data_IF_476650477101
#
_entry.id   IF_476650477101
#
_cell.length_a   1.000
_cell.length_b   1.000
_cell.length_c   1.000
_cell.angle_alpha   90.00
_cell.angle_beta   90.00
_cell.angle_gamma   90.00
#
_symmetry.space_group_name_H-M   'P 1'
#
loop_
_entity.id
_entity.type
_entity.pdbx_description
1 polymer ?
#
# COMPACT_ATOMS: atom_id res chain seq x y z
N UNK A 1 -6.95 16.05 9.65
CA UNK A 1 -7.11 15.31 11.86
C UNK A 1 -6.37 16.08 12.21
N UNK A 2 -5.19 16.98 12.61
CA UNK A 2 -4.44 17.26 13.52
C UNK A 2 -5.51 18.93 13.55
N UNK A 3 -6.00 19.43 12.43
CA UNK A 3 -6.44 20.63 12.14
C UNK A 3 -8.16 20.31 12.62
N UNK A 4 -8.71 19.32 12.72
CA UNK A 4 -10.49 19.23 12.92
C UNK A 4 -10.72 18.34 11.91
N UNK A 5 -10.02 18.01 10.83
CA UNK A 5 -10.65 17.12 9.83
C UNK A 5 -10.85 15.89 9.71
N UNK A 6 -12.05 15.38 9.87
CA UNK A 6 -12.76 14.07 9.98
C UNK A 6 -12.49 13.12 8.85
N UNK A 7 -11.39 11.90 8.68
CA UNK A 7 -11.55 11.33 7.75
C UNK A 7 -12.58 10.70 6.98
N UNK A 8 -13.08 10.15 5.75
CA UNK A 8 -14.22 9.62 4.92
C UNK A 8 -15.65 11.04 5.01
N UNK A 9 -15.46 11.93 6.06
CA UNK A 9 -16.50 12.71 6.38
C UNK A 9 -15.73 14.51 5.19
N UNK A 10 -15.01 14.34 6.03
CA UNK A 10 -14.27 16.11 5.68
C UNK A 10 -12.95 15.58 4.23
N UNK A 11 -12.38 14.55 4.19
CA UNK A 11 -11.66 14.17 3.69
C UNK A 11 -11.77 12.60 2.93
N UNK A 12 -12.45 12.33 1.34
CA UNK A 12 -12.36 10.96 1.32
C UNK A 12 -11.51 10.24 0.41
N UNK A 13 -11.57 9.26 0.92
CA UNK A 13 -10.56 7.76 0.75
C UNK A 13 -10.96 6.88 1.53
N UNK A 14 -10.92 5.53 0.54
CA UNK A 14 -11.12 4.13 0.91
C UNK A 14 -9.88 3.57 1.72
N UNK A 15 -8.80 4.32 2.54
CA UNK A 15 -7.72 3.41 3.50
C UNK A 15 -8.68 3.43 5.06
N UNK A 16 -8.22 2.28 5.68
CA UNK A 16 -8.52 2.55 7.05
C UNK A 16 -8.07 3.64 7.50
N UNK A 17 -8.61 4.02 9.21
CA UNK A 17 -8.45 5.18 9.79
C UNK A 17 -6.91 5.14 10.39
N UNK A 18 -6.42 3.88 10.45
CA UNK A 18 -4.96 3.51 11.07
C UNK A 18 -3.80 4.21 10.49
N UNK A 19 -3.87 4.35 8.97
CA UNK A 19 -2.92 5.09 8.28
C UNK A 19 -3.11 6.68 7.98
N UNK A 20 -4.40 6.58 8.08
CA UNK A 20 -4.47 8.30 8.78
C UNK A 20 -3.56 8.73 10.12
N UNK A 21 -4.08 7.93 10.86
CA UNK A 21 -2.89 8.67 12.56
C UNK A 21 -1.61 8.02 11.97
N UNK A 22 -1.33 7.23 11.37
CA UNK A 22 0.38 6.94 11.57
C UNK A 22 0.78 8.13 10.54
N UNK A 23 0.45 8.77 9.21
CA UNK A 23 0.50 10.24 8.74
C UNK A 23 -0.04 11.25 9.39
N UNK A 24 -1.02 11.18 10.60
CA UNK A 24 -0.87 12.58 11.00
C UNK A 24 -0.05 12.52 12.63
N UNK A 25 0.65 11.17 12.33
CA UNK A 25 2.10 11.10 14.01
C UNK A 25 3.17 11.77 13.04
N UNK A 26 3.25 11.44 11.26
CA UNK A 26 4.46 11.91 11.02
C UNK A 26 4.46 13.44 10.81
N UNK A 27 3.23 14.10 11.02
CA UNK A 27 2.61 15.52 10.20
C UNK A 27 2.80 16.05 12.24
N UNK A 28 3.07 15.63 12.99
CA UNK A 28 3.11 16.28 14.38
C UNK A 28 4.93 17.13 14.14
N UNK A 29 5.87 16.34 13.00
CA UNK A 29 6.91 17.00 12.61
C UNK A 29 7.18 18.18 12.19
N UNK A 30 6.19 18.64 11.35
CA UNK A 30 5.98 20.03 10.88
C UNK A 30 6.62 20.10 9.46
N UNK A 31 7.94 21.39 9.49
CA UNK A 31 8.63 21.14 8.31
C UNK A 31 9.89 19.92 7.94
N UNK A 32 9.83 19.24 8.84
CA UNK A 32 10.80 17.95 8.98
C UNK A 32 8.92 16.80 8.22
N UNK A 33 8.11 16.48 8.82
CA UNK A 33 6.81 15.71 8.12
C UNK A 33 7.37 14.82 6.91
N UNK A 34 7.68 15.44 5.89
CA UNK A 34 8.69 14.62 5.06
C UNK A 34 10.22 13.34 5.14
N UNK A 35 11.11 14.25 6.11
CA UNK A 35 12.06 13.21 6.72
C UNK A 35 11.26 12.39 8.05
N UNK A 36 10.00 12.73 8.22
CA UNK A 36 9.49 11.68 9.50
C UNK A 36 9.15 10.52 8.58
N UNK A 37 8.17 10.81 8.24
CA UNK A 37 8.00 9.46 7.23
C UNK A 37 8.75 8.77 6.52
N UNK A 38 9.72 9.38 5.77
CA UNK A 38 10.66 8.76 5.55
C UNK A 38 11.60 7.55 6.51
N UNK A 39 11.86 8.16 7.31
CA UNK A 39 12.58 7.44 8.56
C UNK A 39 11.44 6.44 9.09
N UNK A 40 10.24 7.13 9.39
CA UNK A 40 9.49 5.89 10.27
C UNK A 40 9.20 4.54 8.92
N UNK A 41 8.96 4.80 7.73
CA UNK A 41 9.32 3.80 6.44
C UNK A 41 10.65 2.86 6.64
N UNK A 42 11.56 3.53 6.68
CA UNK A 42 13.07 3.25 7.08
C UNK A 42 12.86 2.19 7.66
N UNK A 43 12.45 2.95 8.93
CA UNK A 43 12.70 1.77 10.62
C UNK A 43 11.68 0.78 10.51
N UNK A 44 10.52 0.79 10.04
CA UNK A 44 9.47 -0.18 9.53
C UNK A 44 9.68 -1.34 8.45
N UNK A 45 10.82 -1.32 7.23
CA UNK A 45 11.97 -1.98 6.51
C UNK A 45 12.33 -2.72 7.35
N UNK A 46 13.45 -1.81 8.19
CA UNK A 46 14.27 -2.79 8.88
C UNK A 46 14.20 -3.37 10.07
N UNK A 47 13.48 -3.20 10.78
CA UNK A 47 12.49 -4.10 11.38
C UNK A 47 11.86 -5.07 11.20
N UNK A 48 11.05 -5.07 10.03
CA UNK A 48 10.69 -6.30 9.31
C UNK A 48 11.09 -7.18 8.42
N UNK A 49 12.72 -6.53 8.20
CA UNK A 49 14.15 -7.59 8.09
C UNK A 49 14.90 -8.55 8.90
N UNK A 50 14.80 -7.67 10.14
CA UNK A 50 15.14 -8.08 11.45
C UNK A 50 13.91 -9.09 11.69
N UNK A 51 12.64 -9.32 11.61
CA UNK A 51 11.77 -10.35 11.74
C UNK A 51 11.74 -11.65 10.85
N UNK A 52 12.27 -11.02 9.38
CA UNK A 52 12.31 -12.36 8.63
C UNK A 52 13.73 -12.78 8.58
N UNK A 53 14.75 -12.07 9.25
CA UNK A 53 15.91 -13.17 9.59
C UNK A 53 15.67 -14.33 10.83
N UNK A 54 15.03 -13.56 12.17
CA UNK A 54 14.62 -14.44 12.74
C UNK A 54 13.36 -15.73 12.43
N UNK A 55 12.69 -15.63 11.44
CA UNK A 55 11.71 -16.36 10.75
C UNK A 55 12.77 -17.30 9.94
N UNK A 56 13.29 -17.03 8.97
CA UNK A 56 14.40 -17.45 8.14
C UNK A 56 15.33 -18.55 8.44
N UNK A 57 16.24 -18.70 10.11
CA UNK A 57 16.61 -19.00 10.78
C UNK A 57 16.34 -20.39 11.71
N UNK A 58 14.86 -20.44 11.13
CA UNK A 58 14.10 -21.86 11.33
C UNK A 58 14.52 -22.91 10.07
N UNK A 59 15.10 -22.27 8.67
CA UNK A 59 15.54 -22.76 7.57
C UNK A 59 16.40 -22.84 6.91
N UNK A 60 17.18 -22.27 7.28
CA UNK A 60 18.29 -21.50 6.29
C UNK A 60 19.34 -21.26 7.84
N UNK A 61 21.32 -21.00 7.63
CA UNK A 61 22.45 -20.73 8.23
C UNK A 61 22.14 -18.93 8.66
N UNK A 62 22.73 -18.67 9.14
CA UNK A 62 23.08 -16.53 9.40
C UNK A 62 23.08 -15.97 8.25
N UNK A 63 23.81 -16.31 7.50
CA UNK A 63 24.00 -15.96 5.87
C UNK A 63 22.60 -16.58 5.13
N UNK A 64 22.05 -17.35 5.52
CA UNK A 64 21.16 -17.53 4.15
C UNK A 64 19.93 -16.58 5.13
N UNK A 65 19.67 -16.35 6.08
CA UNK A 65 18.32 -15.57 7.02
C UNK A 65 19.04 -14.19 6.39
N UNK A 66 20.21 -13.51 6.46
CA UNK A 66 20.48 -12.63 5.88
C UNK A 66 19.96 -12.11 4.25
N UNK A 67 20.12 -12.88 3.54
CA UNK A 67 20.11 -13.17 2.40
C UNK A 67 18.36 -12.73 2.30
N UNK A 68 17.80 -14.28 2.28
CA UNK A 68 16.45 -13.37 2.64
C UNK A 68 15.50 -12.34 3.06
N UNK A 69 16.22 -11.92 3.91
CA UNK A 69 15.93 -10.21 4.60
C UNK A 69 16.49 -9.23 3.78
N UNK A 70 17.77 -9.13 2.98
CA UNK A 70 17.99 -8.37 1.94
C UNK A 70 17.34 -8.58 0.50
N UNK A 71 16.66 -9.39 0.39
CA UNK A 71 16.22 -10.03 -0.73
C UNK A 71 14.88 -9.13 -0.51
N UNK A 72 14.15 -9.80 0.56
CA UNK A 72 13.18 -8.88 1.08
C UNK A 72 13.11 -7.08 0.60
N UNK A 73 14.27 -6.75 1.49
CA UNK A 73 14.47 -4.86 1.13
C UNK A 73 14.74 -4.93 -0.41
N UNK A 74 15.38 -5.41 -1.37
CA UNK A 74 15.70 -5.05 -2.55
C UNK A 74 14.72 -5.32 -3.34
N UNK A 75 13.52 -5.83 -2.98
CA UNK A 75 11.98 -6.26 -3.94
C UNK A 75 11.34 -5.03 -3.86
N UNK A 76 11.27 -4.53 -2.66
CA UNK A 76 10.24 -3.25 -2.63
C UNK A 76 10.61 -2.32 -3.52
N UNK A 77 11.70 -2.08 -3.66
CA UNK A 77 12.13 -1.08 -4.29
C UNK A 77 11.30 -0.93 -6.18
N UNK A 78 11.02 -2.45 -6.57
CA UNK A 78 10.53 -2.71 -8.05
C UNK A 78 8.93 -2.34 -7.67
N UNK A 79 8.69 -2.65 -7.23
CA UNK A 79 6.98 -1.94 -6.73
C UNK A 79 6.34 -0.80 -6.11
N UNK A 80 7.67 0.08 -5.76
CA UNK A 80 7.50 1.41 -5.20
C UNK A 80 7.36 1.33 -3.55
N UNK A 81 7.52 0.14 -3.27
CA UNK A 81 7.86 0.24 -1.75
C UNK A 81 9.33 1.10 -0.72
N UNK A 82 9.78 1.88 -1.87
CA UNK A 82 11.22 2.91 -1.21
C UNK A 82 10.59 4.15 -0.17
N UNK A 83 9.23 3.97 -0.13
CA UNK A 83 8.68 5.16 0.73
C UNK A 83 7.67 4.99 1.49
N UNK A 84 6.88 5.50 2.14
CA UNK A 84 5.72 5.69 2.97
C UNK A 84 4.54 4.11 2.35
N UNK A 85 4.44 3.73 1.26
CA UNK A 85 3.63 2.80 0.98
C UNK A 85 2.89 2.07 1.99
N UNK A 86 1.47 2.05 2.16
CA UNK A 86 0.80 1.29 3.59
C UNK A 86 1.47 -0.06 3.79
N UNK A 87 1.45 -1.09 2.84
CA UNK A 87 2.53 -2.16 2.81
C UNK A 87 3.97 -2.76 3.91
N UNK A 88 4.38 -1.10 3.39
CA UNK A 88 5.70 -0.98 4.30
C UNK A 88 5.63 -0.94 5.63
N UNK A 89 4.70 -0.27 6.03
CA UNK A 89 4.55 -0.17 7.45
C UNK A 89 3.62 -1.65 8.50
N UNK A 90 2.75 -1.81 7.50
CA UNK A 90 1.80 -3.39 7.72
C UNK A 90 2.73 -4.62 7.65
N UNK A 91 3.00 -4.62 7.04
CA UNK A 91 4.70 -5.75 6.64
C UNK A 91 5.11 -5.94 8.17
N UNK A 92 5.34 -5.07 9.03
CA UNK A 92 6.13 -5.04 10.01
C UNK A 92 5.30 -6.04 11.34
N UNK A 93 3.65 -5.31 11.35
CA UNK A 93 2.67 -6.13 12.02
C UNK A 93 2.53 -7.29 11.61
N UNK A 94 2.54 -7.46 10.11
CA UNK A 94 2.03 -9.35 9.77
C UNK A 94 2.94 -10.32 9.52
N UNK A 95 4.87 -9.53 9.86
CA UNK A 95 5.25 -10.60 10.33
C UNK A 95 5.50 -10.84 11.46
N UNK A 96 5.50 -9.83 12.32
CA UNK A 96 5.02 -9.93 14.15
C UNK A 96 4.06 -11.20 13.96
N UNK A 97 2.88 -10.99 13.59
CA UNK A 97 2.25 -11.84 13.65
C UNK A 97 2.87 -13.27 13.27
N UNK A 98 3.14 -13.56 12.17
CA UNK A 98 3.58 -15.10 11.67
C UNK A 98 4.50 -15.41 12.25
N UNK A 99 5.64 -14.46 13.40
CA UNK A 99 6.58 -14.80 14.09
C UNK A 99 5.64 -15.48 15.12
N UNK A 100 4.57 -15.00 15.93
CA UNK A 100 4.19 -15.48 16.64
C UNK A 100 3.88 -17.73 16.54
N UNK A 101 3.42 -17.37 14.99
CA UNK A 101 2.76 -18.88 14.96
C UNK A 101 4.10 -19.46 14.25
N UNK A 102 5.24 -19.18 13.72
CA UNK A 102 6.48 -20.02 13.58
C UNK A 102 6.94 -20.38 15.29
N UNK A 103 6.77 -19.43 16.32
CA UNK A 103 7.25 -19.79 17.36
C UNK A 103 6.36 -21.26 18.19
N UNK A 104 5.19 -21.27 17.48
CA UNK A 104 4.13 -22.49 18.01
C UNK A 104 4.99 -23.56 16.96
N UNK A 105 5.06 -22.96 15.86
CA UNK A 105 5.18 -24.56 14.58
C UNK A 105 6.78 -25.14 15.58
N UNK A 106 7.79 -24.60 16.00
CA UNK A 106 9.23 -24.69 16.21
C UNK A 106 8.93 -25.65 18.20
N UNK A 107 8.27 -25.21 18.86
CA UNK A 107 7.87 -25.57 20.08
C UNK A 107 8.11 -27.19 20.14
N UNK A 108 8.65 -28.09 20.79
CA UNK A 108 8.83 -29.20 21.20
C UNK A 108 7.31 -29.72 22.26
N UNK A 109 7.17 -28.86 22.64
CA UNK A 109 5.76 -29.18 23.46
C UNK A 109 5.09 -27.89 23.78
N UNK A 110 3.90 -27.77 23.51
CA UNK A 110 2.64 -26.85 23.44
C UNK A 110 1.69 -26.92 24.73
N UNK A 111 1.53 -26.09 25.67
CA UNK A 111 -0.18 -26.24 26.26
C UNK A 111 -0.90 -25.38 25.33
N UNK A 112 -2.28 -25.39 25.33
CA UNK A 112 -3.57 -24.96 24.89
C UNK A 112 -3.36 -23.20 24.93
N UNK A 113 -3.02 -23.54 26.50
CA UNK A 113 -2.87 -21.51 26.64
C UNK A 113 -1.67 -21.10 26.11
N UNK A 114 -1.12 -21.53 25.49
CA UNK A 114 0.24 -20.69 24.54
C UNK A 114 0.11 -20.77 23.30
N UNK A 115 -0.68 -21.65 22.78
CA UNK A 115 -1.13 -21.25 21.68
C UNK A 115 -2.78 -20.59 21.39
N UNK A 116 -3.05 -20.29 22.64
CA UNK A 116 -4.62 -19.55 22.84
C UNK A 116 -3.70 -17.72 22.70
N UNK A 117 -2.58 -17.90 23.81
CA UNK A 117 -2.08 -16.51 24.01
C UNK A 117 -0.84 -16.04 22.65
N UNK A 118 -0.50 -16.70 21.79
CA UNK A 118 0.33 -16.71 20.86
C UNK A 118 -0.46 -16.14 19.73
N UNK A 119 -1.55 -17.45 19.57
CA UNK A 119 -2.68 -17.30 18.13
C UNK A 119 -3.38 -15.48 18.43
N UNK A 120 -4.02 -15.16 19.61
CA UNK A 120 -4.66 -14.08 20.08
C UNK A 120 -3.77 -12.65 19.90
N UNK A 121 -2.24 -13.16 20.53
CA UNK A 121 -1.27 -11.94 20.13
C UNK A 121 -1.12 -11.96 18.26
N UNK A 122 -1.56 -12.65 17.87
CA UNK A 122 -1.41 -12.73 16.20
C UNK A 122 -2.54 -11.70 15.98
N UNK A 123 -3.59 -12.27 15.68
CA UNK A 123 -4.68 -11.85 15.60
C UNK A 123 -4.74 -10.55 15.68
N UNK A 124 -4.26 -9.97 17.40
CA UNK A 124 -4.41 -8.70 17.15
C UNK A 124 -3.88 -7.69 16.49
N UNK A 125 -2.25 -7.94 16.11
CA UNK A 125 -1.78 -7.53 15.51
C UNK A 125 -2.12 -7.59 13.69
N UNK A 126 -2.98 -8.66 13.15
CA UNK A 126 -3.36 -8.77 12.06
C UNK A 126 -5.02 -7.35 12.07
N UNK A 127 -5.35 -8.08 13.11
CA UNK A 127 -6.63 -6.41 13.58
C UNK A 127 -6.40 -4.67 13.44
N UNK A 128 -4.83 -4.86 13.94
CA UNK A 128 -4.08 -3.52 13.59
C UNK A 128 -3.70 -3.01 12.30
N UNK A 129 -3.24 -4.32 11.69
CA UNK A 129 -3.03 -4.52 10.68
C UNK A 129 -4.14 -4.06 9.54
N UNK A 130 -5.25 -4.69 9.49
CA UNK A 130 -6.60 -4.15 8.70
C UNK A 130 -6.84 -2.73 8.78
N UNK A 131 -6.47 -2.41 9.95
CA UNK A 131 -6.39 -0.50 10.18
C UNK A 131 -5.33 0.11 9.20
N UNK A 132 -4.60 -0.32 8.58
CA UNK A 132 -3.50 0.45 7.90
C UNK A 132 -4.00 -0.03 6.29
N UNK A 133 -4.29 -1.26 6.22
CA UNK A 133 -4.96 -1.85 4.75
C UNK A 133 -5.74 -3.17 4.71
N UNK A 134 -6.92 -3.22 4.11
CA UNK A 134 -7.79 -4.75 4.51
C UNK A 134 -7.87 -5.73 3.97
N UNK A 135 -6.86 -5.59 2.84
CA UNK A 135 -6.13 -6.59 1.89
C UNK A 135 -5.33 -7.63 2.96
N UNK A 136 -4.72 -7.28 4.23
CA UNK A 136 -4.31 -8.12 5.09
C UNK A 136 -5.29 -8.67 5.53
N UNK A 137 -6.49 -8.99 5.01
CA UNK A 137 -7.87 -10.56 5.67
C UNK A 137 -7.18 -11.29 5.19
N UNK A 138 -6.59 -11.40 3.74
CA UNK A 138 -5.97 -12.80 3.02
C UNK A 138 -5.06 -13.58 4.31
N UNK A 139 -3.95 -12.89 5.05
CA UNK A 139 -2.70 -13.08 5.41
C UNK A 139 -3.13 -13.32 6.63
N UNK A 140 -4.58 -12.83 7.57
CA UNK A 140 -5.35 -12.89 8.33
C UNK A 140 -6.14 -13.83 8.43
N UNK A 141 -6.98 -14.66 7.21
CA UNK A 141 -7.45 -15.39 7.16
C UNK A 141 -6.81 -17.01 7.19
N UNK A 142 -5.65 -16.83 6.71
CA UNK A 142 -4.09 -18.06 6.44
C UNK A 142 -3.86 -18.09 7.66
N UNK A 143 -3.68 -17.07 8.54
CA UNK A 143 -3.22 -17.17 9.90
C UNK A 143 -4.65 -17.55 10.88
N UNK A 144 -5.47 -17.90 11.10
CA UNK A 144 -6.68 -18.21 11.69
C UNK A 144 -6.82 -19.62 11.32
N UNK A 145 -6.96 -20.24 10.08
CA UNK A 145 -6.95 -21.61 9.62
C UNK A 145 -5.74 -22.23 10.00
N UNK A 146 -4.56 -21.96 9.94
CA UNK A 146 -3.51 -22.32 10.39
C UNK A 146 -3.02 -22.88 12.29
N UNK A 147 -3.55 -21.68 12.54
CA UNK A 147 -3.90 -21.73 14.08
C UNK A 147 -4.69 -22.69 14.09
N UNK A 148 -5.83 -23.50 13.86
CA UNK A 148 -6.66 -24.05 13.88
C UNK A 148 -5.76 -25.82 13.30
N UNK A 149 -5.47 -25.63 12.43
CA UNK A 149 -4.54 -26.96 12.09
C UNK A 149 -4.04 -26.79 13.15
N UNK A 150 -3.14 -26.03 13.95
CA UNK A 150 -2.23 -26.24 14.91
C UNK A 150 -2.73 -27.07 16.19
N UNK A 151 -4.25 -26.46 16.38
CA UNK A 151 -5.05 -26.78 17.37
C UNK A 151 -5.38 -28.25 17.30
N UNK A 152 -5.95 -28.72 16.24
CA UNK A 152 -5.81 -30.02 15.82
C UNK A 152 -4.74 -31.10 15.86
N UNK A 153 -3.39 -30.79 15.40
CA UNK A 153 -2.22 -31.53 15.31
C UNK A 153 -2.02 -31.93 16.77
N UNK A 154 -2.64 -30.90 17.55
CA UNK A 154 -1.99 -31.17 19.46
C UNK A 154 -3.64 -31.57 20.01
N UNK A 155 -4.47 -32.27 19.19
CA UNK A 155 -5.33 -33.21 19.74
C UNK A 155 -6.54 -32.53 20.47
N UNK A 156 -6.39 -31.10 20.43
CA UNK A 156 -8.06 -30.06 20.74
C UNK A 156 -9.27 -30.56 20.48
N UNK A 157 -9.85 -30.79 21.16
CA UNK A 157 -11.56 -30.86 20.64
C UNK A 157 -12.07 -30.29 20.00
N UNK A 158 -12.87 -30.51 18.88
CA UNK A 158 -13.57 -29.86 18.00
C UNK A 158 -14.13 -28.35 18.50
N UNK A 159 -15.20 -28.72 19.62
CA UNK A 159 -15.90 -27.55 20.06
C UNK A 159 -14.68 -26.57 20.98
N UNK A 160 -13.71 -27.10 21.50
CA UNK A 160 -12.81 -26.02 21.69
C UNK A 160 -12.25 -25.15 20.66
N UNK A 161 -11.83 -26.24 19.23
CA UNK A 161 -11.33 -25.45 18.57
C UNK A 161 -12.07 -24.72 17.64
N UNK A 162 -13.64 -24.14 18.00
CA UNK A 162 -14.34 -23.78 17.33
C UNK A 162 -14.49 -22.40 18.10
N UNK A 163 -14.54 -22.80 19.56
CA UNK A 163 -14.39 -21.46 20.88
C UNK A 163 -13.22 -20.86 20.02
N UNK A 164 -11.70 -21.67 20.29
CA UNK A 164 -10.74 -20.52 20.45
C UNK A 164 -10.46 -19.84 18.67
N UNK A 165 -11.23 -20.11 17.74
CA UNK A 165 -11.08 -19.88 16.39
C UNK A 165 -11.65 -18.63 16.37
N UNK A 166 -13.40 -18.80 17.12
CA UNK A 166 -14.21 -17.54 17.12
C UNK A 166 -13.01 -16.88 18.06
N UNK A 167 -12.38 -16.67 19.07
CA UNK A 167 -11.74 -15.75 20.16
C UNK A 167 -10.84 -15.01 18.78
N UNK A 168 -10.08 -16.06 18.15
CA UNK A 168 -9.10 -15.86 17.40
C UNK A 168 -9.90 -14.43 16.45
N UNK A 169 -10.99 -14.60 15.73
CA UNK A 169 -11.50 -14.16 14.53
C UNK A 169 -12.41 -12.63 15.70
N UNK A 170 -12.93 -12.69 16.68
CA UNK A 170 -13.04 -11.81 17.59
C UNK A 170 -11.97 -10.91 17.81
N UNK A 171 -11.07 -11.02 18.02
CA UNK A 171 -9.45 -10.08 18.53
C UNK A 171 -9.55 -9.52 16.87
N UNK A 172 -9.25 -10.26 16.27
CA UNK A 172 -8.71 -9.81 14.61
C UNK A 172 -9.66 -8.60 14.65
N UNK A 173 -11.15 -8.67 14.39
CA UNK A 173 -12.25 -7.72 14.15
C UNK A 173 -12.43 -6.67 14.99
N UNK A 174 -12.14 -6.90 16.36
CA UNK A 174 -12.21 -5.89 17.09
C UNK A 174 -11.70 -4.45 16.84
N UNK A 175 -10.85 -4.11 16.54
CA UNK A 175 -10.23 -3.15 16.38
C UNK A 175 -10.87 -2.16 15.42
N UNK A 176 -11.23 -3.16 14.29
CA UNK A 176 -12.20 -2.49 13.19
C UNK A 176 -13.85 -1.98 13.53
N UNK A 177 -14.70 -2.78 14.25
CA UNK A 177 -15.47 -2.90 14.90
C UNK A 177 -15.74 -1.72 15.99
N UNK A 178 -14.24 -1.02 16.54
CA UNK A 178 -14.58 -0.21 17.53
C UNK A 178 -14.72 1.20 16.82
N UNK A 179 -13.30 1.05 15.69
CA UNK A 179 -13.59 2.46 14.95
C UNK A 179 -14.90 2.27 13.97
N UNK A 180 -15.29 1.42 13.35
CA UNK A 180 -16.51 1.84 12.97
C UNK A 180 -18.19 2.10 13.80
N UNK A 181 -17.82 1.49 14.85
CA UNK A 181 -18.52 1.98 16.14
C UNK A 181 -18.90 3.13 16.44
N UNK A 182 -17.49 3.57 16.50
CA UNK A 182 -17.41 4.92 17.01
C UNK A 182 -17.71 5.94 15.62
N UNK A 183 -17.35 5.67 14.59
CA UNK A 183 -18.23 6.94 13.62
C UNK A 183 -19.70 6.57 13.36
N UNK A 184 -20.15 5.37 13.75
CA UNK A 184 -21.91 5.49 13.80
C UNK A 184 -22.17 6.22 15.28
N UNK A 185 -21.37 5.94 16.33
CA UNK A 185 -21.59 6.70 17.68
C UNK A 185 -21.74 8.18 17.33
N UNK A 186 -20.79 9.30 16.33
CA UNK A 186 -20.70 10.42 16.21
C UNK A 186 -22.17 10.77 15.12
N UNK A 187 -22.39 9.67 14.59
CA UNK A 187 -23.25 10.55 12.97
C UNK A 187 -22.61 10.41 11.73
N UNK A 188 -21.55 9.77 11.86
CA UNK A 188 -21.10 9.41 10.39
C UNK A 188 -20.44 8.02 9.94
N UNK A 189 -21.80 7.05 10.28
CA UNK A 189 -21.79 5.91 10.34
C UNK A 189 -21.93 4.97 8.32
N UNK A 190 -22.52 6.06 8.22
CA UNK A 190 -22.97 5.73 6.48
C UNK A 190 -21.65 6.24 5.85
N UNK A 191 -20.66 7.70 5.88
CA UNK A 191 -19.68 7.49 4.94
C UNK A 191 -19.07 6.85 5.05
N UNK A 192 -18.36 6.04 6.87
CA UNK A 192 -17.35 5.00 7.16
C UNK A 192 -17.58 4.13 6.40
N UNK A 193 -18.92 3.40 6.51
CA UNK A 193 -19.43 1.94 5.82
C UNK A 193 -19.27 2.16 3.89
N UNK A 194 -19.69 3.17 3.34
CA UNK A 194 -19.83 3.51 2.67
C UNK A 194 -18.39 3.35 2.05
N UNK A 195 -17.47 4.31 2.46
CA UNK A 195 -15.96 4.51 2.18
C UNK A 195 -14.99 2.88 1.92
N UNK A 196 -15.29 2.41 3.15
CA UNK A 196 -14.30 1.19 4.11
C UNK A 196 -14.97 -0.16 3.12
N UNK A 197 -16.09 -0.22 3.02
CA UNK A 197 -16.73 -1.63 2.70
C UNK A 197 -17.60 -1.64 1.48
N UNK A 198 -18.01 -0.47 1.07
CA UNK A 198 -19.17 -0.67 -0.50
C UNK A 198 -18.23 0.25 -1.47
N UNK A 199 -17.40 0.62 -1.74
CA UNK A 199 -16.90 1.71 -2.26
C UNK A 199 -16.40 1.14 -3.80
N UNK A 200 -15.69 0.02 -3.11
CA UNK A 200 -14.39 -0.95 -3.86
C UNK A 200 -15.92 -1.65 -5.05
N UNK A 201 -16.99 -2.07 -4.74
CA UNK A 201 -17.35 -2.99 -5.71
C UNK A 201 -18.42 -2.02 -6.32
N UNK A 202 -18.10 -0.22 -6.46
CA UNK A 202 -18.65 0.31 -7.50
C UNK A 202 -17.73 0.52 -8.44
N UNK A 203 -16.04 0.27 -8.51
CA UNK A 203 -15.22 0.55 -9.39
C UNK A 203 -15.85 -0.08 -10.66
N UNK A 204 -15.31 0.44 -11.78
CA UNK A 204 -15.60 0.05 -13.02
C UNK A 204 -14.23 -0.96 -13.13
N UNK A 205 -14.52 -1.62 -14.28
CA UNK A 205 -13.12 -2.75 -14.53
C UNK A 205 -12.22 -1.84 -15.80
N UNK A 206 -11.01 -2.09 -15.23
CA UNK A 206 -10.38 -1.68 -16.77
C UNK A 206 -9.91 -2.08 -17.75
N UNK A 207 -9.80 -1.14 -18.07
CA UNK A 207 -9.38 -1.68 -19.62
C UNK A 207 -8.43 -3.17 -20.29
N UNK A 208 -8.89 -3.68 -21.15
CA UNK A 208 -8.25 -5.30 -20.84
C UNK A 208 -7.30 -5.31 -21.59
N UNK A 209 -6.73 -4.45 -21.98
CA UNK A 209 -4.72 -3.87 -22.74
C UNK A 209 -4.16 -3.36 -21.43
N UNK A 210 -4.87 -2.85 -20.56
CA UNK A 210 -4.28 -2.23 -19.22
C UNK A 210 -4.33 -3.23 -18.11
N UNK A 211 -5.39 -4.09 -18.08
CA UNK A 211 -5.51 -4.93 -17.17
C UNK A 211 -3.85 -6.30 -17.56
N UNK A 212 -4.21 -6.53 -18.73
CA UNK A 212 -3.07 -7.59 -19.03
C UNK A 212 -1.57 -7.06 -19.13
N UNK A 213 -1.64 -5.32 -19.20
CA UNK A 213 -0.40 -4.95 -19.05
C UNK A 213 0.32 -4.76 -16.88
N UNK A 214 -0.31 -4.44 -16.43
CA UNK A 214 -0.84 -4.68 -14.92
C UNK A 214 -0.56 -6.20 -14.07
N UNK A 215 -1.06 -7.17 -15.05
CA UNK A 215 -0.83 -8.48 -14.39
C UNK A 215 0.33 -9.20 -14.93
N UNK A 216 0.62 -8.71 -16.29
CA UNK A 216 2.26 -8.98 -16.83
C UNK A 216 3.30 -8.56 -15.49
N UNK A 217 3.18 -7.17 -15.55
CA UNK A 217 4.19 -6.73 -14.94
C UNK A 217 3.98 -7.06 -13.13
N UNK A 218 2.86 -7.95 -12.94
CA UNK A 218 2.71 -8.21 -10.96
C UNK A 218 3.48 -9.64 -11.24
N UNK A 219 3.19 -10.56 -12.40
CA UNK A 219 3.93 -11.86 -12.44
C UNK A 219 5.20 -12.20 -12.59
N UNK A 220 5.53 -10.47 -13.57
CA UNK A 220 7.32 -10.48 -13.82
C UNK A 220 7.96 -10.18 -12.39
N UNK A 221 6.99 -9.60 -11.00
CA UNK A 221 7.41 -9.05 -9.57
C UNK A 221 7.45 -10.08 -8.73
N UNK A 222 6.47 -11.17 -9.12
CA UNK A 222 6.69 -12.08 -7.92
C UNK A 222 6.97 -13.77 -8.74
N UNK A 223 7.27 -13.74 -9.87
CA UNK A 223 7.67 -14.96 -10.56
C UNK A 223 8.68 -15.39 -10.19
N UNK A 224 10.02 -14.86 -9.93
CA UNK A 224 11.36 -15.24 -10.04
C UNK A 224 11.28 -15.53 -8.50
N UNK A 225 10.59 -14.79 -7.63
CA UNK A 225 10.55 -15.00 -6.28
C UNK A 225 10.00 -16.30 -5.57
N UNK A 226 8.75 -17.02 -6.26
CA UNK A 226 7.69 -17.60 -6.47
C UNK A 226 8.19 -18.90 -6.94
N UNK A 227 9.62 -19.03 -7.84
CA UNK A 227 10.09 -20.36 -8.72
C UNK A 227 10.90 -20.48 -7.77
N UNK A 228 11.24 -19.82 -6.79
CA UNK A 228 12.42 -20.18 -5.50
C UNK A 228 11.63 -21.27 -4.49
N UNK A 229 10.02 -22.01 -3.96
CA UNK A 229 9.10 -22.53 -3.86
C UNK A 229 9.41 -23.66 -4.43
N UNK A 230 9.56 -24.02 -5.74
CA UNK A 230 9.73 -25.13 -6.72
C UNK A 230 10.97 -25.46 -6.53
N UNK A 231 12.52 -24.37 -6.97
CA UNK A 231 13.64 -25.11 -6.74
C UNK A 231 13.75 -25.61 -5.36
N UNK A 232 13.81 -25.40 -4.24
CA UNK A 232 13.66 -25.49 -2.85
C UNK A 232 13.46 -27.28 -3.02
N UNK A 233 12.46 -27.19 -3.58
CA UNK A 233 11.92 -28.91 -3.75
C UNK A 233 12.99 -29.45 -4.25
N UNK A 234 13.76 -29.28 -5.11
CA UNK A 234 14.47 -29.81 -5.91
C UNK A 234 15.93 -30.00 -5.73
N UNK A 235 16.57 -28.89 -4.86
CA UNK A 235 17.52 -28.54 -4.55
C UNK A 235 17.49 -28.80 -3.34
N UNK A 236 17.04 -28.77 -2.06
CA UNK A 236 17.03 -28.54 -0.91
C UNK A 236 16.67 -29.83 0.03
N UNK A 237 16.76 -30.71 0.01
CA UNK A 237 16.13 -32.24 -0.33
C UNK A 237 16.63 -32.98 1.74
N UNK A 238 17.50 -32.61 2.00
CA UNK A 238 18.30 -33.10 3.30
C UNK A 238 17.37 -31.87 4.26
N UNK A 239 16.33 -32.26 5.07
CA UNK A 239 15.86 -30.74 5.80
C UNK A 239 15.27 -31.68 7.46
N UNK A 240 15.74 -31.18 8.89
CA UNK A 240 15.51 -31.78 9.87
C UNK A 240 13.63 -31.29 9.84
N UNK A 241 12.96 -32.09 11.06
CA UNK A 241 11.19 -32.22 10.95
C UNK A 241 11.06 -31.00 11.30
N UNK A 242 11.76 -29.85 11.79
CA UNK A 242 11.23 -28.73 12.22
C UNK A 242 11.28 -27.47 10.85
N UNK A 243 12.67 -27.85 10.13
CA UNK A 243 12.77 -27.12 8.92
C UNK A 243 11.91 -27.79 8.13
N UNK A 244 11.30 -28.85 7.52
CA UNK A 244 10.01 -29.32 6.69
C UNK A 244 8.91 -28.37 7.27
N UNK A 245 8.44 -28.56 8.54
CA UNK A 245 7.24 -27.81 9.49
C UNK A 245 7.26 -26.46 8.89
N UNK A 246 8.45 -25.59 9.02
CA UNK A 246 8.44 -24.34 8.63
C UNK A 246 8.82 -23.70 7.89
N UNK A 247 9.63 -24.61 6.32
CA UNK A 247 9.29 -24.58 5.06
C UNK A 247 7.85 -24.69 4.60
N UNK A 248 7.23 -25.50 4.90
CA UNK A 248 5.59 -25.65 4.77
C UNK A 248 5.08 -24.42 5.12
N UNK A 249 4.89 -24.22 6.31
CA UNK A 249 4.37 -22.67 6.84
C UNK A 249 4.62 -21.89 5.56
N UNK A 250 5.97 -21.49 5.40
CA UNK A 250 6.19 -20.37 4.50
C UNK A 250 5.99 -20.69 3.57
N UNK A 251 6.13 -21.30 3.07
CA UNK A 251 5.21 -21.80 0.95
C UNK A 251 4.11 -21.14 1.15
N UNK A 252 3.19 -22.30 2.26
CA UNK A 252 1.24 -21.83 2.04
C UNK A 252 1.40 -20.40 2.64
N UNK A 253 1.77 -19.73 3.32
CA UNK A 253 1.32 -18.41 3.50
C UNK A 253 1.85 -17.20 2.25
N UNK A 254 3.25 -17.82 1.56
CA UNK A 254 3.26 -17.31 0.18
C UNK A 254 2.60 -17.63 -0.80
N UNK A 255 1.87 -18.74 -1.02
CA UNK A 255 0.83 -18.74 -1.90
C UNK A 255 -0.31 -18.14 -1.74
N UNK A 256 -0.55 -18.48 -0.17
CA UNK A 256 -1.86 -17.47 0.34
C UNK A 256 -1.73 -15.75 0.01
N UNK A 257 -0.63 -15.14 0.41
CA UNK A 257 -0.27 -14.01 -0.32
C UNK A 257 -0.37 -13.86 -1.60
N UNK A 258 -0.13 -14.78 -2.28
CA UNK A 258 0.29 -14.67 -4.01
C UNK A 258 -1.69 -14.39 -4.13
N UNK A 259 -2.17 -15.52 -3.63
CA UNK A 259 -3.52 -15.60 -4.31
C UNK A 259 -4.29 -13.90 -3.61
N UNK A 260 -4.10 -13.64 -2.95
CA UNK A 260 -4.47 -12.47 -1.95
C UNK A 260 -4.29 -11.04 -2.92
N UNK A 261 -3.53 -11.14 -3.44
CA UNK A 261 -2.71 -10.35 -4.57
C UNK A 261 -3.31 -9.97 -5.46
N UNK A 262 -3.66 -11.72 -6.28
CA UNK A 262 -4.69 -11.94 -7.44
C UNK A 262 -6.37 -11.48 -7.08
N UNK A 263 -6.84 -11.72 -5.93
CA UNK A 263 -7.86 -11.53 -5.85
C UNK A 263 -8.75 -10.46 -5.97
N UNK A 264 -7.46 -9.26 -5.82
CA UNK A 264 -8.12 -7.98 -6.11
C UNK A 264 -8.75 -7.49 -6.98
N UNK A 265 -7.90 -7.79 -8.31
CA UNK A 265 -8.44 -7.66 -9.48
C UNK A 265 -7.70 -6.35 -10.67
N UNK A 266 -6.99 -5.47 -9.57
CA UNK A 266 -6.55 -4.29 -10.43
C UNK A 266 -5.06 -4.29 -10.06
N UNK A 267 -4.20 -5.03 -10.84
CA UNK A 267 -2.68 -5.51 -10.83
C UNK A 267 -1.93 -4.39 -10.46
N UNK A 268 -2.00 -3.23 -9.57
CA UNK A 268 -1.07 -2.33 -9.50
C UNK A 268 0.03 -2.93 -8.79
N UNK A 269 1.34 -2.05 -9.52
CA UNK A 269 2.87 -2.91 -9.07
C UNK A 269 3.18 -2.77 -7.16
N UNK A 270 2.62 -2.47 -6.23
CA UNK A 270 2.61 -1.54 -5.10
C UNK A 270 1.08 -2.68 -4.32
N UNK A 271 0.78 -4.18 -5.02
CA UNK A 271 -0.08 -4.64 -4.19
C UNK A 271 0.90 -6.23 -4.22
N UNK A 272 2.26 -5.54 -5.11
CA UNK A 272 2.97 -7.40 -4.83
C UNK A 272 3.99 -7.14 -3.62
N UNK A 273 3.77 -6.01 -2.93
CA UNK A 273 4.95 -5.96 -1.81
C UNK A 273 4.20 -6.56 -0.53
N UNK A 274 2.84 -7.07 -0.35
CA UNK A 274 2.88 -7.62 1.12
C UNK A 274 3.01 -9.40 0.66
N UNK A 275 3.60 -10.14 -0.49
CA UNK A 275 3.97 -11.31 -1.10
C UNK A 275 5.06 -11.30 -1.02
N UNK A 276 6.34 -10.30 -1.40
CA UNK A 276 7.47 -10.04 -1.18
C UNK A 276 7.59 -10.78 0.09
N UNK A 277 7.60 -10.40 1.44
CA UNK A 277 7.96 -10.87 2.68
C UNK A 277 7.35 -12.04 3.24
N UNK A 278 6.58 -13.01 2.76
CA UNK A 278 7.03 -14.45 2.74
C UNK A 278 7.58 -15.35 1.66
N UNK A 279 7.75 -14.51 0.46
CA UNK A 279 8.32 -15.38 -0.73
C UNK A 279 10.03 -14.82 -0.31
N UNK A 280 10.48 -13.99 0.19
CA UNK A 280 11.68 -13.60 0.89
C UNK A 280 11.96 -15.02 1.74
N UNK A 281 11.14 -14.80 2.93
CA UNK A 281 11.68 -15.93 3.60
C UNK A 281 11.55 -16.87 3.27
N UNK A 282 10.57 -17.69 2.10
CA UNK A 282 10.48 -19.20 1.82
C UNK A 282 11.97 -19.36 1.00
N UNK A 283 12.28 -18.14 0.25
CA UNK A 283 13.62 -18.40 -0.25
C UNK A 283 14.68 -18.61 0.61
N UNK A 284 15.08 -18.55 1.90
CA UNK A 284 15.78 -18.72 2.81
C UNK A 284 16.55 -19.86 2.82
N UNK A 285 15.47 -21.57 2.17
CA UNK A 285 16.04 -22.46 2.24
C UNK A 285 16.97 -23.16 0.99
N UNK A 286 16.84 -22.32 0.14
CA UNK A 286 17.90 -22.46 -1.04
C UNK A 286 19.41 -22.32 -1.14
N UNK A 287 19.65 -20.94 0.46
CA UNK A 287 20.93 -20.98 0.65
C UNK A 287 21.28 -22.73 1.33
N UNK A 288 20.61 -23.62 1.57
CA UNK A 288 21.58 -24.61 1.89
C UNK A 288 22.18 -25.73 0.87
N UNK A 289 21.85 -25.08 -0.42
CA UNK A 289 22.15 -25.89 -1.52
C UNK A 289 23.60 -24.46 -2.25
N UNK A 290 24.70 -25.30 -3.07
CA UNK A 290 25.68 -24.25 -3.80
C UNK A 290 24.78 -23.90 -4.83
N UNK A 291 24.49 -24.21 -5.58
CA UNK A 291 23.54 -23.71 -6.60
C UNK A 291 22.11 -22.98 -5.95
N UNK A 292 21.44 -23.53 -5.08
CA UNK A 292 20.53 -22.35 -4.75
C UNK A 292 21.38 -21.10 -4.04
N UNK A 293 22.44 -21.28 -3.68
CA UNK A 293 22.98 -20.27 -3.13
C UNK A 293 23.81 -19.10 -4.16
N UNK A 294 24.40 -19.25 -5.55
CA UNK A 294 24.47 -18.51 -6.09
C UNK A 294 23.20 -18.09 -6.82
N UNK A 295 22.10 -19.20 -7.13
CA UNK A 295 20.95 -18.56 -7.51
C UNK A 295 20.24 -16.96 -6.74
N UNK A 296 20.45 -17.10 -5.49
CA UNK A 296 19.78 -16.07 -4.38
C UNK A 296 20.94 -14.86 -4.55
N UNK A 297 22.15 -14.84 -4.84
CA UNK A 297 23.22 -13.96 -5.03
C UNK A 297 22.78 -13.32 -6.30
N UNK A 298 22.34 -13.74 -7.37
CA UNK A 298 22.59 -13.36 -8.87
C UNK A 298 20.49 -12.33 -8.48
N UNK A 299 19.94 -13.16 -7.84
CA UNK A 299 19.06 -12.53 -7.75
C UNK A 299 18.79 -11.73 -6.87
N UNK A 300 19.50 -11.68 -5.87
CA UNK A 300 20.06 -10.15 -5.18
C UNK A 300 20.22 -9.18 -5.75
N UNK A 301 21.53 -9.35 -6.77
CA UNK A 301 22.11 -8.41 -7.62
C UNK A 301 21.19 -7.92 -8.03
N UNK A 302 20.62 -8.33 -9.17
CA UNK A 302 19.51 -8.42 -10.15
C UNK A 302 18.22 -7.23 -9.65
N UNK A 303 17.57 -7.48 -8.43
CA UNK A 303 16.56 -7.07 -7.59
C UNK A 303 17.06 -5.30 -7.31
N UNK A 304 18.58 -5.34 -6.89
CA UNK A 304 18.96 -4.43 -6.40
C UNK A 304 19.23 -3.68 -7.60
N UNK A 305 19.65 -4.17 -8.91
CA UNK A 305 20.19 -2.85 -9.62
C UNK A 305 18.74 -2.76 -10.36
N UNK A 306 17.70 -3.74 -10.58
CA UNK A 306 16.54 -2.79 -11.24
C UNK A 306 15.46 -2.19 -10.56
N UNK A 307 15.90 -2.57 -9.23
CA UNK A 307 15.41 -1.49 -8.25
C UNK A 307 15.92 -0.53 -8.25
N UNK A 308 17.20 0.14 -8.07
CA UNK A 308 17.53 1.69 -8.70
C UNK A 308 17.22 2.05 -9.82
N UNK A 309 17.35 1.32 -10.90
CA UNK A 309 16.70 1.69 -12.03
C UNK A 309 15.36 2.17 -12.14
N UNK A 310 14.51 1.48 -11.36
CA UNK A 310 12.72 1.91 -11.49
C UNK A 310 12.95 3.12 -10.84
N UNK A 311 13.70 2.99 -9.29
CA UNK A 311 13.35 4.09 -8.44
C UNK A 311 13.86 5.77 -9.82
N UNK A 312 14.96 5.59 -10.42
CA UNK A 312 15.40 6.47 -11.58
C UNK A 312 14.14 7.01 -12.33
N UNK A 313 14.18 5.88 -13.24
CA UNK A 313 12.82 6.17 -14.04
C UNK A 313 11.38 6.65 -13.14
N UNK A 314 10.91 6.26 -12.02
CA UNK A 314 10.51 6.93 -11.34
C UNK A 314 10.19 8.15 -11.13
N UNK A 315 11.76 9.14 -10.59
CA UNK A 315 11.82 10.13 -10.39
C UNK A 315 11.75 10.73 -12.05
N UNK A 316 12.24 10.27 -13.38
CA UNK A 316 11.88 10.85 -14.32
C UNK A 316 10.69 11.09 -15.02
N UNK A 317 9.93 9.85 -14.63
CA UNK A 317 8.22 10.03 -15.06
C UNK A 317 7.76 10.70 -14.36
N UNK A 318 7.42 10.92 -12.79
CA UNK A 318 6.64 11.67 -11.99
C UNK A 318 7.19 12.71 -11.26
N UNK A 319 8.05 13.14 -11.32
CA UNK A 319 9.10 14.48 -11.32
C UNK A 319 10.04 13.61 -10.01
N UNK A 320 11.06 14.91 -9.54
CA UNK A 320 12.10 14.60 -8.67
C UNK A 320 11.95 16.22 -7.85
N UNK A 321 12.79 16.05 -7.13
CA UNK A 321 12.97 17.42 -5.83
C UNK A 321 12.98 18.63 -6.57
N UNK A 322 13.59 18.68 -7.84
CA UNK A 322 14.01 19.83 -8.63
C UNK A 322 12.25 20.27 -9.55
N UNK A 323 11.83 19.62 -9.92
CA UNK A 323 10.39 19.30 -10.46
C UNK A 323 9.54 19.90 -9.16
N UNK A 324 9.31 19.49 -7.63
CA UNK A 324 8.71 20.22 -6.82
C UNK A 324 9.34 21.59 -6.29
N UNK A 325 10.65 21.83 -6.39
CA UNK A 325 10.98 23.49 -6.23
C UNK A 325 10.44 24.07 -7.03
N UNK A 326 10.69 23.13 -8.34
CA UNK A 326 10.30 24.83 -9.50
C UNK A 326 8.68 25.11 -9.65
N UNK A 327 8.17 23.99 -9.30
CA UNK A 327 6.68 24.16 -9.23
C UNK A 327 6.05 25.06 -7.98
N UNK A 328 6.64 25.08 -6.45
CA UNK A 328 6.36 25.60 -5.62
C UNK A 328 7.62 26.73 -5.51
N UNK A 329 7.81 27.17 -6.78
CA UNK A 329 8.89 28.70 -7.31
C UNK A 329 7.48 29.35 -7.67
N UNK A 330 6.66 28.57 -8.85
CA UNK A 330 5.65 29.50 -9.21
C UNK A 330 4.72 30.18 -8.78
N UNK A 331 4.11 28.66 -7.81
CA UNK A 331 2.85 28.91 -6.68
C UNK A 331 2.97 30.27 -5.79
N UNK A 332 4.12 30.02 -5.32
CA UNK A 332 4.64 31.21 -4.46
C UNK A 332 4.40 32.98 -4.51
N UNK A 333 5.13 32.85 -5.91
CA UNK A 333 4.32 34.18 -6.55
C UNK A 333 2.85 34.74 -6.17
N UNK A 334 1.97 34.10 -6.46
CA UNK A 334 0.69 34.52 -6.16
C UNK A 334 0.32 33.49 -5.09
N UNK A 335 -0.24 34.20 -3.95
CA UNK A 335 -1.33 32.98 -3.31
C UNK A 335 -2.26 32.83 -3.37
N UNK A 336 -2.92 31.74 -3.55
CA UNK A 336 -4.16 31.16 -3.69
C UNK A 336 -4.61 29.81 -3.80
N UNK A 337 -5.71 29.24 -4.17
CA UNK A 337 -5.41 27.97 -4.24
C UNK A 337 -4.92 27.04 -5.31
N UNK A 338 -4.58 26.15 -4.97
CA UNK A 338 -4.44 24.61 -5.81
C UNK A 338 -5.28 24.08 -5.83
N UNK A 339 -5.98 23.33 -7.22
CA UNK A 339 -6.72 22.43 -7.78
C UNK A 339 -5.81 21.47 -7.98
N UNK A 340 -5.47 19.78 -7.64
CA UNK A 340 -4.72 19.24 -8.91
C UNK A 340 -5.61 18.18 -9.36
N UNK A 341 -5.88 18.27 -10.30
CA UNK A 341 -6.31 17.21 -11.29
C UNK A 341 -5.95 16.32 -11.77
N UNK A 342 -4.66 15.97 -12.03
CA UNK A 342 -3.83 15.03 -12.28
C UNK A 342 -2.26 15.48 -12.13
N UNK A 343 -1.73 14.94 -11.32
CA UNK A 343 -0.30 15.54 -10.70
C UNK A 343 -0.63 14.50 -9.15
N UNK A 344 0.76 15.39 -7.80
CA UNK A 344 1.21 14.92 -7.02
C UNK A 344 0.15 15.20 -5.86
N UNK A 345 -0.31 14.42 -5.23
CA UNK A 345 -1.27 15.54 -4.05
C UNK A 345 -0.43 15.58 -3.38
N UNK A 346 0.68 15.60 -3.09
CA UNK A 346 1.70 15.94 -1.96
C UNK A 346 1.86 17.92 -2.21
N UNK A 347 0.84 18.26 -3.23
CA UNK A 347 1.65 20.05 -2.91
C UNK A 347 0.31 20.43 -1.79
N UNK A 348 -0.47 19.55 -1.40
CA UNK A 348 -1.69 20.16 -0.54
C UNK A 348 -1.00 20.17 0.52
N UNK A 349 0.01 19.32 0.85
CA UNK A 349 1.23 19.10 2.46
C UNK A 349 2.11 19.95 2.74
N UNK A 350 1.91 21.33 1.56
CA UNK A 350 3.17 22.78 1.44
C UNK A 350 2.33 23.61 1.24
N UNK A 351 0.83 24.18 0.97
CA UNK A 351 0.34 24.96 0.59
C UNK A 351 -0.59 25.22 1.95
N UNK A 352 -1.45 26.31 1.81
CA UNK A 352 -2.32 26.71 3.08
C UNK A 352 -3.88 25.55 2.54
N UNK A 353 -4.50 25.96 3.36
CA UNK A 353 -5.40 24.33 3.18
C UNK A 353 -6.50 24.94 2.25
N UNK A 354 -6.98 25.06 1.54
CA UNK A 354 -8.01 25.12 0.34
C UNK A 354 -8.75 24.01 0.08
N UNK A 355 -10.07 23.76 0.90
CA UNK A 355 -11.29 22.96 1.05
C UNK A 355 -11.84 22.98 -0.29
N UNK A 356 -11.30 23.57 -1.23
CA UNK A 356 -11.85 23.53 -3.05
C UNK A 356 -13.03 22.19 -2.84
N UNK A 357 -12.94 20.73 -2.28
CA UNK A 357 -13.20 19.73 -2.88
C UNK A 357 -12.99 18.71 -1.49
N UNK A 358 -14.05 17.82 -0.75
CA UNK A 358 -13.71 16.62 -0.04
C UNK A 358 -12.97 15.37 -0.57
N UNK A 359 -12.59 15.57 -1.69
CA UNK A 359 -12.28 14.54 -2.90
C UNK A 359 -10.92 14.74 -3.65
N UNK A 360 -9.90 15.05 -2.53
CA UNK A 360 -8.76 16.06 -3.34
C UNK A 360 -7.75 15.10 -3.48
N UNK A 361 -7.98 13.52 -4.32
CA UNK A 361 -6.97 12.72 -4.69
C UNK A 361 -7.51 12.64 -6.15
N UNK A 362 -6.32 12.64 -6.74
CA UNK A 362 -7.24 13.35 -8.34
C UNK A 362 -7.66 12.06 -9.22
N UNK A 363 -6.99 11.06 -8.47
CA UNK A 363 -7.50 9.69 -9.41
C UNK A 363 -9.56 9.71 -9.27
N UNK A 364 -9.79 10.41 -8.54
CA UNK A 364 -11.27 10.60 -7.97
C UNK A 364 -12.18 11.32 -9.48
N UNK A 365 -11.21 12.25 -9.94
CA UNK A 365 -11.55 13.08 -11.01
C UNK A 365 -11.26 12.46 -12.50
N UNK A 366 -9.87 12.21 -12.19
CA UNK A 366 -9.44 11.99 -13.77
C UNK A 366 -9.36 10.56 -14.26
N UNK A 367 -9.59 9.60 -13.19
CA UNK A 367 -9.89 7.93 -13.62
C UNK A 367 -11.34 7.37 -14.01
N UNK A 368 -11.46 6.53 -14.97
CA UNK A 368 -12.76 6.09 -15.22
C UNK A 368 -13.44 5.03 -14.17
N UNK A 369 -12.13 3.97 -14.21
CA UNK A 369 -12.04 3.35 -12.78
C UNK A 369 -12.74 3.83 -11.60
N UNK A 370 -12.93 4.94 -11.25
CA UNK A 370 -13.50 6.01 -9.78
C UNK A 370 -14.69 6.47 -10.53
N UNK A 371 -15.41 6.62 -11.36
CA UNK A 371 -16.31 7.25 -11.56
C UNK A 371 -17.71 7.34 -11.03
N UNK A 372 -18.02 6.00 -10.42
CA UNK A 372 -19.16 5.73 -9.80
C UNK A 372 -18.44 4.99 -8.05
N UNK A 373 -17.25 4.90 -7.94
CA UNK A 373 -16.59 4.57 -6.80
C UNK A 373 -16.75 5.74 -5.61
N UNK A 374 -16.94 6.65 -5.78
CA UNK A 374 -16.35 7.64 -4.73
C UNK A 374 -17.38 8.24 -4.15
N UNK A 375 -18.78 7.66 -4.75
CA UNK A 375 -19.87 8.66 -3.74
C UNK A 375 -20.09 9.73 -4.46
N UNK A 376 -19.49 10.70 -4.62
CA UNK A 376 -19.31 11.79 -5.77
C UNK A 376 -19.48 11.60 -7.86
N UNK A 377 -20.17 12.32 -7.84
CA UNK A 377 -20.48 12.86 -9.60
C UNK A 377 -19.42 13.75 -9.93
N UNK A 378 -18.12 13.10 -10.78
CA UNK A 378 -17.18 13.67 -11.22
C UNK A 378 -17.58 15.20 -11.85
N UNK A 379 -18.42 14.73 -12.88
CA UNK A 379 -18.35 16.12 -13.49
C UNK A 379 -19.38 17.27 -12.93
N UNK A 380 -19.73 16.87 -11.88
CA UNK A 380 -20.52 18.17 -11.00
C UNK A 380 -19.89 18.55 -9.78
N UNK A 381 -18.87 17.55 -9.07
CA UNK A 381 -17.81 18.14 -8.75
C UNK A 381 -16.75 18.92 -8.91
N UNK A 382 -16.11 18.98 -10.38
CA UNK A 382 -15.43 19.48 -11.29
C UNK A 382 -16.10 21.41 -11.24
N UNK A 383 -17.40 20.85 -11.80
CA UNK A 383 -17.91 22.17 -11.78
C UNK A 383 -18.18 23.16 -10.47
N UNK A 384 -18.11 22.52 -9.73
CA UNK A 384 -17.89 23.23 -7.99
C UNK A 384 -16.81 23.86 -8.23
N UNK A 385 -15.79 22.85 -7.99
CA UNK A 385 -14.64 23.18 -8.04
C UNK A 385 -13.85 24.36 -8.64
N UNK A 386 -14.41 24.68 -10.21
CA UNK A 386 -14.10 25.40 -11.37
C UNK A 386 -14.59 26.70 -10.77
N UNK A 387 -15.99 26.73 -10.26
CA UNK A 387 -16.60 27.95 -10.41
C UNK A 387 -16.05 28.56 -8.69
N UNK A 388 -14.90 27.84 -7.92
CA UNK A 388 -14.89 28.55 -6.86
C UNK A 388 -13.54 29.63 -7.54
N UNK A 389 -12.89 29.57 -8.87
CA UNK A 389 -11.85 29.98 -9.48
C UNK A 389 -10.56 29.69 -8.76
N UNK A 390 -9.97 28.49 -8.54
CA UNK A 390 -9.02 28.23 -8.07
C UNK A 390 -7.59 28.81 -8.47
N UNK A 391 -7.03 29.15 -8.20
CA UNK A 391 -5.67 30.53 -8.83
C UNK A 391 -4.77 29.39 -9.49
N UNK A 392 -4.64 28.57 -9.56
CA UNK A 392 -3.47 27.66 -9.89
C UNK A 392 -4.34 26.04 -10.22
N UNK A 393 -4.11 25.78 -11.15
CA UNK A 393 -5.09 23.88 -11.76
C UNK A 393 -3.67 23.30 -12.47
N UNK A 394 -3.20 21.93 -11.78
CA UNK A 394 -1.85 21.31 -11.99
C UNK A 394 -3.21 20.20 -12.96
N UNK A 395 -2.61 19.83 -14.02
CA UNK A 395 -2.95 18.55 -15.04
C UNK A 395 -2.00 18.17 -15.66
N UNK A 396 -2.11 16.83 -16.55
CA UNK A 396 -1.21 16.44 -17.33
C UNK A 396 -2.03 16.40 -18.98
N UNK A 397 -0.66 16.79 -19.63
CA UNK A 397 -1.10 16.23 -21.04
C UNK A 397 0.09 15.79 -21.72
N UNK A 398 -0.06 14.75 -22.83
CA UNK A 398 -1.51 14.33 -23.74
C UNK A 398 -2.39 13.61 -22.15
N UNK A 399 -4.05 13.68 -22.29
CA UNK A 399 -4.69 12.11 -21.59
C UNK A 399 -4.13 11.42 -21.29
N UNK A 400 -4.77 10.81 -20.10
CA UNK A 400 -4.07 8.54 -19.94
C UNK A 400 -4.87 8.33 -20.56
N UNK A 401 -4.96 7.18 -21.02
CA UNK A 401 -5.59 5.97 -22.10
C UNK A 401 -6.50 5.76 -20.79
N UNK A 402 -6.96 6.12 -19.55
CA UNK A 402 -7.76 5.45 -18.93
C UNK A 402 -8.44 6.95 -17.98
N UNK A 403 -8.10 8.41 -18.60
CA UNK A 403 -8.86 9.37 -18.66
C UNK A 403 -10.26 9.72 -18.63
N UNK A 404 -11.09 10.33 -17.65
CA UNK A 404 -12.17 9.97 -17.63
C UNK A 404 -12.66 11.78 -19.02
N UNK A 405 -13.19 11.38 -20.12
CA UNK A 405 -13.27 12.38 -20.95
C UNK A 405 -13.88 13.51 -20.75
N UNK A 406 -15.45 12.87 -20.68
CA UNK A 406 -16.32 14.31 -20.06
C UNK A 406 -15.82 15.29 -18.44
N UNK A 407 -15.02 14.79 -17.65
CA UNK A 407 -14.65 15.50 -17.07
C UNK A 407 -13.62 16.89 -17.38
N UNK A 408 -12.58 15.43 -18.28
CA UNK A 408 -11.40 16.42 -18.55
C UNK A 408 -11.67 17.59 -19.71
N UNK A 409 -13.03 17.11 -20.50
CA UNK A 409 -13.18 18.64 -21.56
C UNK A 409 -13.84 19.44 -20.40
N UNK A 410 -14.70 19.65 -19.48
CA UNK A 410 -15.17 20.12 -18.37
C UNK A 410 -14.26 21.52 -17.99
N UNK A 411 -12.96 20.91 -17.64
CA UNK A 411 -11.78 21.34 -17.01
C UNK A 411 -11.11 22.00 -18.39
N UNK A 412 -10.94 21.66 -19.36
CA UNK A 412 -9.94 21.86 -20.67
C UNK A 412 -10.93 23.41 -21.33
N UNK A 413 -11.96 23.15 -21.32
CA UNK A 413 -12.96 24.72 -21.75
C UNK A 413 -12.84 25.56 -20.66
N UNK A 414 -12.77 25.12 -19.19
CA UNK A 414 -12.41 26.53 -18.47
C UNK A 414 -10.76 26.82 -18.29
N UNK A 415 -10.25 25.65 -18.85
CA UNK A 415 -9.11 26.76 -18.63
C UNK A 415 -8.58 27.74 -20.05
N UNK A 416 -9.35 26.58 -21.30
CA UNK A 416 -9.09 27.82 -22.44
C UNK A 416 -9.60 29.05 -22.40
N UNK A 417 -10.75 29.07 -21.58
CA UNK A 417 -11.57 30.75 -20.79
C UNK A 417 -10.59 31.68 -20.19
N UNK A 418 -10.19 30.83 -19.63
CA UNK A 418 -9.62 32.04 -18.10
C UNK A 418 -8.49 31.52 -17.52
N UNK A 419 -7.39 30.78 -18.41
CA UNK A 419 -6.63 30.17 -17.56
C UNK A 419 -5.09 30.22 -18.41
N UNK A 420 -4.15 30.53 -18.13
CA UNK A 420 -3.11 31.05 -18.87
C UNK A 420 -1.56 29.38 -18.42
N UNK A 421 -1.21 29.10 -19.55
CA UNK A 421 0.43 27.96 -18.16
C UNK A 421 1.18 28.89 -17.99
N UNK A 422 1.38 28.83 -16.80
CA UNK A 422 2.24 29.30 -15.63
C UNK A 422 3.62 28.12 -15.85
N UNK A 423 3.38 27.01 -15.78
CA UNK A 423 4.71 26.22 -15.97
C UNK A 423 4.19 25.05 -16.62
N UNK A 424 5.58 24.40 -17.27
CA UNK A 424 5.21 22.96 -17.99
C UNK A 424 6.65 22.38 -17.87
N UNK A 425 6.64 21.39 -17.58
CA UNK A 425 8.06 20.31 -17.45
C UNK A 425 7.36 18.80 -17.99
N UNK A 426 8.35 18.25 -19.23
CA UNK A 426 8.24 16.97 -19.31
C UNK A 426 8.55 15.70 -18.32
N UNK A 427 7.82 15.05 -18.21
CA UNK A 427 7.42 13.88 -16.93
C UNK A 427 7.47 12.64 -18.12
N UNK A 428 8.31 11.59 -18.22
CA UNK A 428 8.23 10.56 -19.14
C UNK A 428 7.74 10.91 -20.24
N UNK A 429 6.43 10.53 -20.79
CA UNK A 429 6.13 10.36 -22.60
C UNK A 429 5.11 11.63 -22.74
N UNK A 430 4.48 12.67 -21.24
CA UNK A 430 3.67 13.28 -20.96
C UNK A 430 4.44 14.58 -20.78
N UNK A 431 3.35 15.58 -20.20
CA UNK A 431 3.80 17.04 -19.29
C UNK A 431 3.07 17.49 -18.45
N UNK A 432 4.09 17.54 -17.35
CA UNK A 432 2.69 17.99 -16.00
C UNK A 432 3.17 19.49 -16.16
N UNK A 433 1.61 19.86 -16.30
CA UNK A 433 1.45 21.44 -16.71
C UNK A 433 0.45 22.32 -15.22
N UNK A 434 1.05 23.16 -14.86
CA UNK A 434 0.54 24.28 -14.07
C UNK A 434 -0.14 25.29 -14.84
N UNK A 435 -1.80 25.37 -15.09
CA UNK A 435 -2.34 26.41 -15.77
C UNK A 435 -2.44 27.64 -13.80
N UNK A 436 -2.67 28.81 -14.09
CA UNK A 436 -2.80 30.04 -13.65
C UNK A 436 -4.12 30.66 -13.96
N UNK A 437 -5.33 31.36 -13.63
CA UNK A 437 -6.10 32.52 -13.67
C UNK A 437 -6.05 33.39 -13.89
N UNK A 438 -6.24 33.67 -15.21
CA UNK A 438 -5.62 35.28 -15.48
C UNK A 438 -6.67 36.53 -15.05
N UNK A 439 -5.93 37.34 -14.80
CA UNK A 439 -6.45 38.31 -14.32
C UNK A 439 -7.77 39.16 -14.67
N UNK A 440 -8.94 38.99 -13.84
CA UNK A 440 -10.08 39.54 -14.80
C UNK A 440 -9.37 41.19 -15.39
N UNK A 441 -10.18 40.92 -16.70
CA UNK A 441 -9.97 42.18 -17.77
C UNK A 441 -10.59 43.31 -16.81
N UNK A 442 -10.46 44.29 -16.37
CA UNK A 442 -11.19 45.93 -16.29
C UNK A 442 -11.36 45.52 -14.66
N UNK A 443 -10.32 46.70 -13.93
CA UNK A 443 -10.78 47.60 -13.39
C UNK A 443 -9.11 48.23 -13.40
N UNK A 444 -9.26 49.25 -14.37
CA UNK A 444 -8.55 50.56 -14.15
C UNK A 444 -8.81 50.77 -13.26
N UNK A 445 -7.67 51.27 -12.17
CA UNK A 445 -7.75 51.84 -10.80
C UNK A 445 -8.37 53.27 -11.56
N UNK A 446 -8.91 53.79 -10.52
CA UNK A 446 -9.38 55.29 -10.85
C UNK A 446 -8.07 56.27 -10.37
#
# INVERSE_FOLDING_TARGET
>A
MLHGAIPFVDVWDRKPLGLFIIYAFFHLFAPYQLWAYQLGALLSVCLTAIVVMKMARCVASATGALFAALLYVAWLDLAGGQGGQSPVFYNLLVGCAMLNIVRLIRAETLTQAEIIKRGSMAMLLFGLSLQIKYTTVFEGCFAGLFLGYILKRHRISWPDTGRDLTLFATIALLPTVVVGGTYWLCGYGSQWWFANIISIFYRTKEPPAILAHNFRNIALLIGPLLLNIVLQMFLCRNRTAVQRKCAFFFNAWSVCAVIGVFLIGEWFNHYAIPAFLPLSIASATLFTSSVGRVWLMVLLAAGTVAGQVMVLENQKRYGNARTFHNIMDVISKEKGCLFIYNGSAIFYDFLPPCRLTDHPFPGHFHSVVENRATGMDPATEIRKVLRQNPTYIMAYAPPAADENEAVRAILYDRIRQAYTEAYRERQGKGFLVLYRLDAPAGREQP
#
